data_IF_206226879474
#
_entry.id   IF_206226879474
#
_cell.length_a   1.000
_cell.length_b   1.000
_cell.length_c   1.000
_cell.angle_alpha   90.00
_cell.angle_beta   90.00
_cell.angle_gamma   90.00
#
_symmetry.space_group_name_H-M   'P 1'
#
loop_
_entity.id
_entity.type
_entity.pdbx_description
1 polymer ?
#
# COMPACT_ATOMS: atom_id res chain seq x y z
N UNK A 1 5.94 0.23 21.79
CA UNK A 1 5.17 -0.70 21.58
C UNK A 1 3.96 -0.07 21.53
N UNK A 2 3.52 0.31 20.30
CA UNK A 2 2.25 1.26 20.33
C UNK A 2 1.32 1.05 18.88
N UNK A 3 -0.05 0.63 19.04
CA UNK A 3 -0.91 1.12 18.59
C UNK A 3 -1.65 0.42 17.09
N UNK A 4 -1.30 -1.29 17.85
CA UNK A 4 -2.00 -2.01 16.60
C UNK A 4 -3.36 -2.28 16.57
N UNK A 5 -3.80 -2.98 17.55
CA UNK A 5 -5.49 -2.30 18.50
C UNK A 5 -5.85 -1.70 18.63
N UNK A 6 -5.62 -0.65 18.60
CA UNK A 6 -6.65 0.97 18.96
C UNK A 6 -7.12 0.83 18.27
N UNK A 7 -6.47 1.42 16.43
CA UNK A 7 -6.95 1.75 15.51
C UNK A 7 -8.07 0.99 15.10
N UNK A 8 -8.27 -0.55 15.20
CA UNK A 8 -9.32 -1.55 14.62
C UNK A 8 -10.61 -1.18 15.68
N UNK A 9 -10.04 -0.83 17.28
CA UNK A 9 -11.46 -0.67 18.07
C UNK A 9 -12.23 0.70 17.66
N UNK A 10 -11.55 1.93 17.17
CA UNK A 10 -11.68 3.16 16.82
C UNK A 10 -12.71 3.47 15.22
N UNK A 11 -12.03 2.39 14.37
CA UNK A 11 -12.50 2.28 12.91
C UNK A 11 -13.85 1.30 13.33
N UNK A 12 -13.93 0.81 13.86
CA UNK A 12 -15.12 -0.13 14.16
C UNK A 12 -16.47 0.56 14.76
N UNK A 13 -16.09 1.25 15.99
CA UNK A 13 -17.21 1.78 16.73
C UNK A 13 -17.52 3.53 16.65
N UNK A 14 -16.40 3.88 15.86
CA UNK A 14 -17.02 5.54 15.57
C UNK A 14 -17.32 5.59 14.07
N UNK A 15 -17.19 4.56 13.15
CA UNK A 15 -17.00 4.73 11.36
C UNK A 15 -17.37 3.22 10.75
N UNK A 16 -17.94 2.05 11.65
CA UNK A 16 -18.55 0.98 11.04
C UNK A 16 -17.64 0.62 9.95
N UNK A 17 -16.25 1.31 10.04
CA UNK A 17 -15.15 0.67 9.05
C UNK A 17 -14.42 -0.41 9.06
N UNK A 18 -14.18 -1.72 8.05
CA UNK A 18 -13.57 -2.89 8.49
C UNK A 18 -12.44 -2.66 8.27
N UNK A 19 -11.67 -3.05 9.20
CA UNK A 19 -9.75 -3.21 8.99
C UNK A 19 -9.17 -4.64 8.31
N UNK A 20 -8.53 -4.27 7.31
CA UNK A 20 -7.95 -5.46 6.90
C UNK A 20 -6.69 -4.95 6.47
N UNK A 21 -5.74 -5.76 7.58
CA UNK A 21 -4.76 -5.59 7.52
C UNK A 21 -3.81 -6.27 6.17
N UNK A 22 -3.35 -5.99 5.16
CA UNK A 22 -2.90 -6.64 4.13
C UNK A 22 -1.19 -6.35 4.07
N UNK A 23 -0.29 -7.07 4.63
CA UNK A 23 0.87 -6.98 4.84
C UNK A 23 1.81 -7.43 3.32
N UNK A 24 1.03 -8.11 3.00
CA UNK A 24 1.51 -8.05 1.18
C UNK A 24 1.78 -7.40 0.40
N UNK A 25 1.05 -5.72 0.75
CA UNK A 25 1.19 -4.53 0.01
C UNK A 25 1.80 -3.78 0.40
N UNK A 26 2.54 -4.35 1.43
CA UNK A 26 3.59 -3.53 1.94
C UNK A 26 5.10 -3.91 1.29
N UNK A 27 6.29 -2.97 1.29
CA UNK A 27 7.45 -3.42 1.06
C UNK A 27 8.14 -4.35 2.03
N UNK A 28 8.98 -4.87 1.47
CA UNK A 28 9.57 -6.00 2.07
C UNK A 28 10.77 -4.64 3.29
N UNK A 29 10.98 -5.07 4.45
CA UNK A 29 12.75 -4.38 4.92
C UNK A 29 13.48 -4.21 4.26
N UNK A 30 14.14 -5.17 3.28
CA UNK A 30 15.23 -5.42 2.90
C UNK A 30 15.53 -4.45 1.64
N UNK A 31 13.86 -4.05 0.71
CA UNK A 31 13.93 -3.13 -0.50
C UNK A 31 14.03 -1.74 0.34
N UNK A 32 13.13 -1.66 1.31
CA UNK A 32 13.32 -0.13 1.99
C UNK A 32 14.40 -0.10 2.87
N UNK A 33 15.52 -0.65 3.01
CA UNK A 33 16.54 -0.20 3.71
C UNK A 33 17.50 -0.32 2.46
N UNK A 34 17.54 -1.10 1.38
CA UNK A 34 17.87 -0.24 0.23
C UNK A 34 17.91 1.08 -0.17
N UNK A 35 16.90 1.15 0.06
CA UNK A 35 16.50 2.67 -0.93
C UNK A 35 16.62 3.70 0.20
N UNK A 36 16.44 3.28 1.72
CA UNK A 36 16.96 4.38 2.73
C UNK A 36 18.07 4.73 3.08
N UNK A 37 18.99 3.81 2.51
CA UNK A 37 20.87 3.50 2.74
C UNK A 37 21.12 4.40 1.44
N UNK A 38 20.34 4.70 0.24
CA UNK A 38 20.90 5.26 -0.77
C UNK A 38 21.73 4.16 -1.50
N UNK A 39 21.81 3.33 -1.51
CA UNK A 39 22.12 1.78 -2.20
C UNK A 39 21.24 1.47 -3.19
N UNK A 40 20.18 2.16 -3.90
CA UNK A 40 19.38 2.10 -5.17
C UNK A 40 18.68 3.07 -5.19
N UNK A 41 18.43 3.13 -6.56
CA UNK A 41 17.67 4.80 -6.88
C UNK A 41 16.16 4.37 -6.34
N UNK A 42 15.17 5.42 -6.96
CA UNK A 42 13.54 5.53 -6.40
C UNK A 42 13.26 4.05 -7.76
N UNK A 43 14.26 4.69 -8.78
CA UNK A 43 13.68 3.90 -10.08
C UNK A 43 14.00 2.36 -9.80
N UNK A 44 14.93 1.87 -9.43
CA UNK A 44 15.06 0.39 -8.91
C UNK A 44 14.49 -0.06 -7.38
N UNK A 45 14.16 0.55 -6.67
CA UNK A 45 13.29 0.31 -5.64
C UNK A 45 11.34 0.09 -6.33
N UNK A 46 11.22 1.33 -7.53
CA UNK A 46 9.76 0.99 -7.71
C UNK A 46 9.91 -0.41 -8.85
N UNK A 47 11.15 -1.08 -9.45
CA UNK A 47 10.67 -2.09 -10.40
C UNK A 47 11.00 -3.69 -9.41
N UNK A 48 11.49 -3.30 -8.31
CA UNK A 48 12.12 -4.55 -7.27
C UNK A 48 10.73 -4.80 -6.47
N UNK A 49 9.96 -3.36 -6.35
CA UNK A 49 8.72 -3.26 -5.11
C UNK A 49 7.90 -3.90 -6.68
N UNK A 50 7.55 -3.34 -7.73
CA UNK A 50 6.27 -4.00 -8.41
C UNK A 50 6.57 -5.66 -8.83
N UNK A 51 7.83 -6.20 -8.84
CA UNK A 51 8.64 -7.49 -8.92
C UNK A 51 7.82 -8.01 -7.85
N UNK A 52 7.66 -7.32 -6.69
CA UNK A 52 7.54 -8.46 -5.48
C UNK A 52 5.69 -8.21 -5.23
N UNK A 53 5.46 -7.49 -5.81
CA UNK A 53 3.51 -7.47 -6.07
C UNK A 53 3.24 -8.15 -6.65
N UNK A 54 4.21 -8.50 -7.87
CA UNK A 54 3.41 -9.42 -8.67
C UNK A 54 3.76 -11.12 -7.87
N UNK A 55 5.02 -11.43 -7.66
CA UNK A 55 5.36 -12.46 -7.16
C UNK A 55 4.25 -12.96 -6.01
N UNK A 56 3.73 -11.66 -5.28
CA UNK A 56 2.53 -11.90 -4.29
C UNK A 56 1.24 -12.07 -4.51
N UNK A 57 1.01 -12.21 -6.37
CA UNK A 57 -0.34 -12.25 -7.21
C UNK A 57 -1.35 -11.10 -5.72
N UNK A 58 -0.98 -10.21 -6.18
CA UNK A 58 -1.64 -9.09 -5.21
C UNK A 58 -3.09 -8.45 -6.26
N UNK A 59 -2.75 -9.10 -7.62
CA UNK A 59 -4.36 -8.71 -8.88
C UNK A 59 -5.12 -9.87 -8.54
N UNK A 60 -4.96 -10.33 -7.77
CA UNK A 60 -6.44 -11.79 -7.05
C UNK A 60 -6.80 -11.22 -6.02
N UNK A 61 -6.40 -10.03 -5.10
CA UNK A 61 -7.04 -9.41 -4.28
C UNK A 61 -8.81 -9.19 -4.76
N UNK A 62 -9.65 -9.27 -4.28
CA UNK A 62 -11.06 -8.52 -4.24
C UNK A 62 -11.05 -6.75 -5.08
N UNK A 63 -11.28 -6.62 -5.92
CA UNK A 63 -11.23 -5.06 -6.48
C UNK A 63 -12.64 -4.48 -5.51
N UNK A 64 -13.45 -5.22 -5.04
CA UNK A 64 -14.82 -4.50 -3.95
C UNK A 64 -14.20 -4.29 -2.64
N UNK A 65 -12.42 -5.26 -2.44
CA UNK A 65 -11.84 -4.19 -0.97
C UNK A 65 -11.23 -3.07 -0.81
N UNK A 66 -10.91 -2.85 -2.06
CA UNK A 66 -10.18 -1.41 -2.85
C UNK A 66 -11.13 -0.67 -3.33
N UNK A 67 -12.10 -0.27 -3.72
CA UNK A 67 -12.85 0.34 -4.06
C UNK A 67 -14.03 1.49 -3.41
N UNK A 68 -13.67 1.17 -1.93
CA UNK A 68 -14.10 1.81 -0.75
C UNK A 68 -12.98 2.13 0.51
N UNK A 69 -12.19 1.91 0.01
CA UNK A 69 -10.87 1.68 1.32
C UNK A 69 -9.76 2.39 1.10
N UNK A 70 -9.57 3.13 2.20
CA UNK A 70 -8.56 3.93 2.53
C UNK A 70 -7.37 3.18 3.12
N UNK A 71 -5.84 3.41 1.96
CA UNK A 71 -5.26 2.78 2.12
C UNK A 71 -4.11 3.19 3.23
N UNK A 72 -4.20 2.87 4.58
CA UNK A 72 -3.06 3.56 5.46
C UNK A 72 -1.72 3.41 5.12
N UNK A 73 -0.54 4.82 5.42
CA UNK A 73 0.54 4.45 4.52
C UNK A 73 0.89 5.02 6.13
N UNK A 74 2.31 4.84 6.85
CA UNK A 74 3.04 5.00 8.07
C UNK A 74 3.88 6.35 7.64
N UNK A 75 4.03 6.66 6.38
CA UNK A 75 5.18 7.46 5.32
C UNK A 75 4.36 8.77 5.60
N UNK A 76 5.07 9.51 6.17
CA UNK A 76 4.62 11.36 6.53
C UNK A 76 4.50 12.30 4.85
N UNK A 77 5.29 11.84 4.04
CA UNK A 77 5.73 12.54 2.96
C UNK A 77 4.51 11.96 1.63
N UNK A 78 3.91 12.30 0.91
CA UNK A 78 2.64 11.82 -0.26
C UNK A 78 3.88 11.60 -1.76
N UNK A 79 5.63 12.02 -1.79
CA UNK A 79 5.68 11.93 -2.77
C UNK A 79 7.13 10.91 -3.20
N UNK A 80 6.96 9.97 -2.26
CA UNK A 80 7.79 8.80 -2.63
C UNK A 80 6.42 7.12 -1.83
N UNK A 81 5.37 7.46 -1.85
CA UNK A 81 3.95 7.01 -1.68
C UNK A 81 4.30 5.07 -2.17
N UNK A 82 4.66 4.40 -1.12
CA UNK A 82 4.23 2.61 -1.76
C UNK A 82 2.80 2.63 -2.21
N UNK A 83 1.52 3.49 -1.51
CA UNK A 83 0.25 3.36 -2.03
C UNK A 83 0.09 3.70 -3.49
N UNK A 84 0.96 4.60 -4.33
CA UNK A 84 1.01 4.77 -5.34
C UNK A 84 0.82 3.70 -6.53
N UNK A 85 1.99 3.67 -6.50
CA UNK A 85 2.37 2.22 -7.04
C UNK A 85 1.87 0.97 -6.91
N UNK A 86 1.27 0.62 -5.87
CA UNK A 86 0.26 -0.52 -5.42
C UNK A 86 -1.04 -0.60 -6.32
N UNK A 87 -1.81 1.00 -6.45
CA UNK A 87 -2.89 1.31 -7.34
C UNK A 87 -2.37 1.06 -8.62
N UNK A 88 -1.85 1.89 -9.25
CA UNK A 88 -1.06 1.95 -10.45
C UNK A 88 -0.42 0.47 -10.74
N UNK A 89 -0.22 -0.59 -10.31
CA UNK A 89 -0.42 -2.16 -10.46
C UNK A 89 -1.50 -2.66 -10.83
N UNK A 90 -2.34 -2.42 -9.73
CA UNK A 90 -3.71 -3.08 -9.71
C UNK A 90 -4.27 -2.08 -10.76
N UNK A 91 -4.38 -0.93 -11.61
CA UNK A 91 -5.13 -0.31 -12.62
C UNK A 91 -4.58 -1.34 -13.25
N UNK A 92 -3.27 -1.50 -13.83
CA UNK A 92 -2.93 -1.77 -14.87
C UNK A 92 -3.29 -3.29 -15.14
N UNK A 93 -3.60 -3.94 -13.45
CA UNK A 93 -4.01 -5.40 -13.84
C UNK A 93 -5.39 -5.39 -14.26
N UNK A 94 -6.42 -5.00 -13.36
CA UNK A 94 -7.97 -4.92 -13.70
C UNK A 94 -8.23 -4.22 -14.59
N UNK A 95 -7.80 -3.57 -15.35
CA UNK A 95 -8.25 -2.32 -16.60
C UNK A 95 -8.90 -2.13 -16.41
N UNK A 96 -8.60 -0.49 -15.58
CA UNK A 96 -9.90 0.17 -14.45
C UNK A 96 -9.11 1.43 -14.32
N UNK A 97 -9.58 2.71 -14.21
CA UNK A 97 -9.37 3.88 -13.73
C UNK A 97 -9.46 3.75 -12.58
N UNK A 98 -9.13 3.60 -11.83
CA UNK A 98 -9.15 3.98 -9.85
C UNK A 98 -8.71 5.82 -9.72
N UNK A 99 -9.29 6.60 -9.42
CA UNK A 99 -8.86 7.64 -9.09
C UNK A 99 -8.59 7.34 -7.71
N UNK A 100 -6.98 7.89 -7.37
CA UNK A 100 -6.14 7.92 -6.34
C UNK A 100 -6.62 9.59 -5.52
N UNK A 101 -7.45 9.74 -4.32
CA UNK A 101 -7.27 10.69 -4.08
C UNK A 101 -6.07 10.58 -2.69
N UNK A 102 -5.04 11.62 -2.57
CA UNK A 102 -4.09 11.33 -1.50
C UNK A 102 -4.84 12.41 -0.75
N UNK A 103 -5.03 12.28 0.21
CA UNK A 103 -5.61 12.89 1.77
C UNK A 103 -3.67 13.38 2.36
N UNK A 104 -3.32 15.08 1.65
CA UNK A 104 -2.74 15.43 2.68
C UNK A 104 -2.97 16.08 4.06
#
# INVERSE_FOLDING_TARGET
MCQKNDLKYFLKELCNVNYIHLPDLAPTKEILNLYKKGNISWVAYEDNFLNLMAKRNIERIDKSLIEDSCLLCSEHKPHYCHRRLVIEYLNNHWNTDFEVKHLI
#
